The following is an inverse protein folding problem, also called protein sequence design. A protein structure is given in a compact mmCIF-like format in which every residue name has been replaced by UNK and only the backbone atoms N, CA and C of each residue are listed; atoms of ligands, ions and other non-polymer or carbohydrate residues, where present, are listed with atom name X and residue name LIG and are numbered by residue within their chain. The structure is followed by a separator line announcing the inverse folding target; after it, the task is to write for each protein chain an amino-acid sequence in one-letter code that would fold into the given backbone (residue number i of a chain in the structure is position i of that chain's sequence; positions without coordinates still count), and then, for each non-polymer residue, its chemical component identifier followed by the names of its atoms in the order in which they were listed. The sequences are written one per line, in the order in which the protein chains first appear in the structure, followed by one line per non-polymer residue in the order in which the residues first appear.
data_IF_046736265606
#
_entry.id   IF_046736265606
#
_cell.length_a   1.000
_cell.length_b   1.000
_cell.length_c   1.000
_cell.angle_alpha   90.00
_cell.angle_beta   90.00
_cell.angle_gamma   90.00
#
_symmetry.space_group_name_H-M   'P 1'
#
loop_
_entity.id
_entity.type
_entity.pdbx_description
1 polymer ?
#
# COMPACT_ATOMS: atom_id res chain seq x y z
N UNK A 1 4.84 18.96 26.34
CA UNK A 1 4.55 19.84 25.27
C UNK A 1 4.94 19.40 24.46
N UNK A 2 6.25 18.91 24.15
CA UNK A 2 7.30 18.76 22.87
C UNK A 2 6.34 17.53 21.97
N UNK A 3 5.88 16.14 23.22
CA UNK A 3 5.27 14.63 22.88
C UNK A 3 4.27 15.27 22.69
N UNK A 4 2.84 16.52 23.17
CA UNK A 4 1.98 16.78 22.76
C UNK A 4 1.84 17.40 21.27
N UNK A 5 2.61 18.27 21.20
CA UNK A 5 2.84 18.75 19.87
C UNK A 5 3.12 17.55 18.48
N UNK A 6 4.16 16.66 18.47
CA UNK A 6 4.41 15.31 17.95
C UNK A 6 2.87 14.65 17.38
N UNK A 7 2.06 14.14 18.49
CA UNK A 7 0.53 13.98 18.48
C UNK A 7 -0.54 14.32 17.89
N UNK A 8 -0.52 15.66 17.61
CA UNK A 8 -0.96 16.45 17.01
C UNK A 8 -0.78 16.45 15.57
N UNK A 9 0.66 16.87 15.21
CA UNK A 9 1.64 16.80 14.06
C UNK A 9 0.75 15.67 13.33
N UNK A 10 0.98 14.36 13.53
CA UNK A 10 1.22 12.85 13.49
C UNK A 10 -0.30 12.45 13.26
N UNK A 11 -1.31 12.97 13.96
CA UNK A 11 -2.86 12.83 14.06
C UNK A 11 -3.34 13.81 12.67
N UNK A 12 -2.73 15.11 12.29
CA UNK A 12 -2.77 16.05 11.37
C UNK A 12 -2.66 15.13 10.03
N UNK A 13 -1.81 14.61 9.93
CA UNK A 13 -0.52 13.86 8.89
C UNK A 13 -1.72 12.26 8.65
N UNK A 14 -2.25 11.80 9.63
CA UNK A 14 -2.96 10.51 9.47
C UNK A 14 -4.83 11.08 8.98
N UNK A 15 -5.31 11.77 9.35
CA UNK A 15 -6.53 12.23 8.71
C UNK A 15 -6.51 12.85 7.55
N UNK A 16 -4.66 13.23 6.75
CA UNK A 16 -5.06 14.11 5.53
C UNK A 16 -4.62 12.82 4.37
N UNK A 17 -3.25 11.86 4.66
CA UNK A 17 -3.13 11.58 3.69
C UNK A 17 -3.22 9.81 3.52
N UNK A 18 -4.11 9.60 4.94
CA UNK A 18 -4.83 7.90 5.56
C UNK A 18 -6.25 8.34 5.44
N UNK A 19 -6.72 9.14 5.93
CA UNK A 19 -8.37 9.10 5.89
C UNK A 19 -8.43 10.23 5.18
N UNK A 20 -7.48 10.49 4.11
CA UNK A 20 -7.99 10.77 2.74
C UNK A 20 -9.12 12.37 2.49
N UNK A 21 -8.56 13.11 3.99
CA UNK A 21 -9.44 14.74 3.94
C UNK A 21 -8.63 15.69 3.23
N UNK A 22 -7.51 14.99 2.58
CA UNK A 22 -6.50 16.37 1.79
C UNK A 22 -7.11 16.73 0.73
N UNK A 23 -8.42 17.28 -0.22
CA UNK A 23 -8.58 17.97 -1.33
C UNK A 23 -7.57 18.02 -2.34
N UNK A 24 -6.32 17.61 -2.01
CA UNK A 24 -5.00 18.43 -2.60
C UNK A 24 -5.12 16.88 -3.73
N UNK A 25 -5.16 15.67 -3.23
CA UNK A 25 -4.66 14.42 -3.49
C UNK A 25 -5.27 13.99 -4.62
N UNK A 26 -4.24 13.25 -5.55
CA UNK A 26 -4.71 12.49 -6.76
C UNK A 26 -5.93 11.60 -6.45
N UNK A 27 -6.67 11.24 -7.63
CA UNK A 27 -7.29 9.95 -7.20
C UNK A 27 -6.78 8.60 -7.04
N UNK A 28 -5.52 9.00 -7.93
CA UNK A 28 -4.77 7.63 -8.32
C UNK A 28 -4.18 7.37 -6.59
N UNK A 29 -3.66 8.08 -6.15
CA UNK A 29 -3.20 8.15 -4.69
C UNK A 29 -4.49 7.57 -3.96
N UNK A 30 -5.40 8.27 -3.64
CA UNK A 30 -6.33 7.96 -2.92
C UNK A 30 -6.88 6.71 -3.21
N UNK A 31 -7.04 6.22 -4.48
CA UNK A 31 -7.67 5.11 -5.00
C UNK A 31 -6.51 3.43 -4.45
N UNK A 32 -5.35 3.99 -4.73
CA UNK A 32 -4.38 2.74 -3.71
C UNK A 32 -4.35 3.05 -2.35
N UNK A 33 -4.65 4.17 -1.23
CA UNK A 33 -4.44 3.92 -0.21
C UNK A 33 -5.89 3.53 0.29
N UNK A 34 -7.09 3.46 -0.33
CA UNK A 34 -8.35 2.68 -0.40
C UNK A 34 -8.14 0.95 -0.98
N UNK A 35 -7.86 0.68 -1.43
CA UNK A 35 -6.88 -0.68 -1.91
C UNK A 35 -6.10 -1.90 -0.71
N UNK A 36 -5.15 -0.72 -0.16
CA UNK A 36 -3.94 -0.85 0.60
C UNK A 36 -5.30 -1.27 2.08
N UNK A 37 -6.00 -0.79 2.18
CA UNK A 37 -6.76 -0.56 3.63
C UNK A 37 -7.92 -1.43 3.19
N UNK A 38 -8.38 -1.80 2.18
CA UNK A 38 -8.91 -2.72 2.46
C UNK A 38 -8.67 -4.42 1.94
N UNK A 39 -7.41 -4.15 1.49
CA UNK A 39 -7.15 -5.57 1.23
C UNK A 39 -5.83 -6.30 2.02
N UNK A 40 -5.25 -5.61 2.92
CA UNK A 40 -4.20 -5.73 3.51
C UNK A 40 -4.85 -5.95 5.26
N UNK A 41 -4.60 -6.92 5.37
CA UNK A 41 -4.58 -7.14 7.00
C UNK A 41 -3.38 -6.57 8.69
N UNK A 42 -2.95 -5.97 7.50
CA UNK A 42 -1.35 -4.99 8.71
C UNK A 42 -1.46 -3.73 8.45
N UNK A 43 -1.20 -2.97 8.79
CA UNK A 43 -1.03 -1.71 8.92
C UNK A 43 0.21 -0.90 9.17
N UNK A 44 1.08 -2.30 8.92
CA UNK A 44 2.61 -1.67 9.06
C UNK A 44 3.24 -0.66 8.11
N UNK A 45 2.61 -0.78 6.78
CA UNK A 45 3.25 0.26 6.13
C UNK A 45 2.39 1.74 6.26
N UNK A 46 2.11 1.98 7.24
CA UNK A 46 1.28 3.71 7.53
C UNK A 46 2.57 3.92 7.74
N UNK A 47 2.85 3.59 8.82
CA UNK A 47 4.13 4.43 9.24
C UNK A 47 5.35 5.56 8.46
N UNK A 48 5.67 4.83 7.52
CA UNK A 48 6.67 4.64 6.36
C UNK A 48 5.90 6.07 5.51
N UNK A 49 4.86 5.88 5.41
CA UNK A 49 3.76 7.19 4.35
C UNK A 49 3.63 8.40 5.47
N UNK A 50 3.47 7.98 6.45
CA UNK A 50 3.65 9.43 7.09
C UNK A 50 4.72 9.92 7.55
N UNK A 51 5.56 9.16 7.80
CA UNK A 51 6.89 9.88 8.31
C UNK A 51 7.51 10.03 6.46
N UNK A 52 6.93 9.71 5.54
CA UNK A 52 7.65 10.07 4.65
C UNK A 52 7.16 11.96 3.99
N UNK A 53 5.74 11.62 4.11
CA UNK A 53 4.91 12.64 3.87
C UNK A 53 5.01 14.04 4.99
N UNK A 54 5.62 13.63 6.61
CA UNK A 54 6.26 14.46 7.50
C UNK A 54 7.39 15.27 7.17
N UNK A 55 8.44 14.61 6.11
CA UNK A 55 9.66 15.21 5.53
C UNK A 55 9.75 15.51 4.16
N UNK A 56 8.87 15.16 3.28
CA UNK A 56 8.69 15.79 2.34
C UNK A 56 7.23 16.32 1.26
N UNK A 57 6.58 16.67 2.32
CA UNK A 57 5.07 16.29 1.72
C UNK A 57 4.66 15.86 0.37
N UNK A 58 4.12 16.54 -0.54
CA UNK A 58 3.44 15.75 -2.06
C UNK A 58 5.02 15.71 -2.46
N UNK A 59 5.97 15.74 -2.59
CA UNK A 59 6.96 15.41 -3.31
C UNK A 59 6.96 14.08 -3.55
N UNK A 60 7.06 13.76 -5.04
CA UNK A 60 6.81 11.96 -5.40
C UNK A 60 5.80 11.10 -4.46
N UNK A 61 5.21 11.87 -3.75
CA UNK A 61 4.58 11.28 -2.16
C UNK A 61 3.49 9.91 -3.23
N UNK A 62 3.27 10.15 -4.34
CA UNK A 62 2.22 8.90 -5.02
C UNK A 62 3.04 7.75 -5.53
N UNK A 63 4.49 8.52 -6.22
CA UNK A 63 5.49 7.62 -6.46
C UNK A 63 6.07 6.42 -5.27
N UNK A 64 6.26 7.17 -4.14
CA UNK A 64 6.63 6.47 -2.83
C UNK A 64 5.87 5.45 -2.59
N UNK A 65 4.99 6.09 -2.80
CA UNK A 65 3.44 4.70 -2.07
C UNK A 65 3.24 3.90 -3.11
N UNK A 66 3.40 3.75 -4.42
CA UNK A 66 3.72 3.07 -5.55
C UNK A 66 4.59 1.87 -4.82
N UNK A 67 6.38 2.44 -4.90
CA UNK A 67 6.36 1.44 -4.71
C UNK A 67 6.36 0.88 -3.09
N UNK A 68 6.55 1.38 -2.24
CA UNK A 68 6.28 1.07 -0.74
C UNK A 68 4.82 0.18 -0.57
N UNK A 69 3.62 -0.24 -1.15
CA UNK A 69 3.03 -1.06 -1.51
C UNK A 69 3.54 -1.83 -2.44
N UNK A 70 3.88 -2.07 -3.62
CA UNK A 70 4.34 -2.97 -4.40
C UNK A 70 5.30 -4.02 -3.25
N UNK A 71 6.10 -3.68 -2.69
CA UNK A 71 7.31 -3.92 -1.28
C UNK A 71 6.38 -4.91 -0.77
N UNK A 72 5.33 -4.35 -0.53
CA UNK A 72 4.61 -4.54 1.32
C UNK A 72 3.70 -5.89 1.10
N UNK A 73 2.85 -5.67 -0.42
CA UNK A 73 1.81 -6.38 -1.16
C UNK A 73 2.75 -7.89 -1.31
N UNK A 74 3.98 -7.50 -2.36
CA UNK A 74 4.71 -8.74 -2.79
C UNK A 74 5.30 -9.45 -1.69
N UNK A 75 6.33 -9.04 -0.48
CA UNK A 75 6.72 -10.08 0.58
C UNK A 75 5.36 -10.30 0.85
N UNK A 76 4.12 -10.00 1.62
CA UNK A 76 2.80 -10.69 1.73
C UNK A 76 2.20 -11.67 0.80
N UNK A 77 2.25 -11.66 -0.71
CA UNK A 77 1.74 -12.76 -1.44
C UNK A 77 3.01 -14.11 -1.50
N UNK A 78 3.99 -13.16 -1.58
CA UNK A 78 5.59 -14.40 -1.08
C UNK A 78 5.18 -14.87 -0.11
N UNK A 79 4.12 -14.97 1.03
CA UNK A 79 4.57 -15.62 2.15
C UNK A 79 5.90 -15.13 3.44
N UNK A 80 6.61 -14.16 2.80
CA UNK A 80 7.36 -13.59 4.31
C UNK A 80 6.13 -12.75 5.40
N UNK A 81 7.09 -13.76 6.47
CA UNK A 81 6.41 -13.95 7.75
C UNK A 81 6.24 -12.28 8.57
N UNK A 82 5.24 -11.94 9.21
CA UNK A 82 4.88 -10.91 9.48
C UNK A 82 6.00 -9.67 10.24
N UNK A 83 6.91 -10.52 11.16
CA UNK A 83 8.09 -9.59 11.62
C UNK A 83 9.18 -9.65 10.66
N UNK A 84 9.43 -10.29 9.40
CA UNK A 84 10.40 -9.81 8.35
C UNK A 84 9.40 -8.69 7.81
N UNK A 85 8.73 -8.92 7.45
CA UNK A 85 7.73 -7.80 6.34
C UNK A 85 8.02 -6.08 7.45
N UNK A 86 7.75 -6.57 9.12
CA UNK A 86 7.75 -5.23 9.85
C UNK A 86 9.27 -4.85 9.88
N UNK A 87 10.45 -5.50 10.08
CA UNK A 87 11.69 -5.21 9.53
C UNK A 87 12.00 -4.19 8.24
N UNK A 88 11.41 -5.09 6.99
CA UNK A 88 11.12 -4.12 5.97
C UNK A 88 10.87 -2.73 6.12
N UNK A 89 9.57 -2.72 7.09
CA UNK A 89 8.98 -1.40 7.25
C UNK A 89 9.91 -0.27 8.21
N UNK A 90 10.93 -0.77 8.82
CA UNK A 90 11.92 0.06 9.65
C UNK A 90 12.84 0.36 8.87
N UNK A 91 13.75 -0.41 8.15
CA UNK A 91 14.78 0.06 7.12
C UNK A 91 14.22 1.27 5.64
N UNK A 92 12.76 0.64 5.81
CA UNK A 92 12.20 2.18 4.77
C UNK A 92 12.51 3.37 5.64
N UNK A 93 11.67 2.92 7.01
CA UNK A 93 11.91 4.30 7.72
C UNK A 93 13.46 5.22 7.55
N UNK A 94 14.13 4.32 8.40
CA UNK A 94 15.61 4.25 8.15
C UNK A 94 16.36 5.22 7.09
N UNK A 95 15.88 4.44 6.03
CA UNK A 95 16.19 4.69 5.22
C UNK A 95 15.65 6.31 4.96
N UNK A 96 14.83 6.75 4.33
CA UNK A 96 13.63 8.14 4.55
C UNK A 96 14.15 9.04 5.50
N UNK A 97 14.38 8.42 6.71
CA UNK A 97 15.56 9.07 7.86
C UNK A 97 16.66 10.07 7.22
N UNK A 98 17.77 8.74 6.93
CA UNK A 98 18.72 9.49 6.11
C UNK A 98 18.49 10.62 5.04
N UNK A 99 17.29 10.38 3.85
CA UNK A 99 17.04 11.32 3.33
C UNK A 99 16.93 12.64 3.25
N UNK A 100 17.54 13.18 2.13
CA UNK A 100 16.85 14.76 2.15
C UNK A 100 16.34 15.13 0.72
N UNK A 101 16.21 16.59 0.65
CA UNK A 101 15.45 16.72 -0.80
C UNK A 101 16.26 16.36 -1.69
N UNK A 102 17.37 17.24 -1.85
CA UNK A 102 18.77 16.84 -2.15
C UNK A 102 18.71 15.71 -3.27
N UNK A 103 19.16 14.43 -1.93
CA UNK A 103 19.66 13.31 -2.18
C UNK A 103 18.21 12.43 -2.46
N UNK A 104 16.89 12.95 -2.72
CA UNK A 104 15.76 12.16 -2.47
C UNK A 104 15.76 11.26 -3.93
N UNK A 105 16.44 11.22 -4.66
CA UNK A 105 16.17 9.99 -6.17
C UNK A 105 16.92 8.94 -5.40
N UNK A 106 18.14 9.26 -4.58
CA UNK A 106 18.56 7.93 -3.85
C UNK A 106 18.00 6.80 -3.83
N UNK A 107 16.76 7.38 -2.86
CA UNK A 107 15.66 6.82 -2.13
C UNK A 107 14.72 6.14 -3.06
N UNK A 108 14.90 6.58 -4.45
CA UNK A 108 13.75 5.76 -5.31
C UNK A 108 14.89 4.88 -5.86
N UNK A 109 16.16 5.11 -6.17
CA UNK A 109 16.88 3.81 -6.92
C UNK A 109 17.01 2.79 -5.67
N UNK A 110 16.69 2.92 -4.21
CA UNK A 110 17.13 2.58 -3.28
C UNK A 110 16.97 0.59 -3.65
N UNK A 111 17.18 -0.41 -5.16
CA UNK A 111 16.34 -1.73 -4.91
C UNK A 111 16.56 -2.67 -3.83
N UNK A 112 17.59 -2.40 -2.48
CA UNK A 112 17.66 -3.06 -2.03
C UNK A 112 16.17 -3.20 -0.88
N UNK A 113 15.82 -2.20 -0.49
CA UNK A 113 14.63 -2.01 0.50
C UNK A 113 13.45 -2.35 -0.26
N UNK A 114 13.40 -1.53 -1.61
CA UNK A 114 11.91 -2.16 -2.10
C UNK A 114 12.36 -3.48 -3.07
N UNK A 115 12.83 -4.42 -2.85
CA UNK A 115 13.36 -5.49 -3.22
C UNK A 115 12.22 -6.61 -2.84
N UNK A 116 11.28 -6.78 -3.85
CA UNK A 116 10.49 -8.33 -3.39
C UNK A 116 11.43 -9.34 -4.72
N UNK A 117 10.81 -10.62 -4.70
CA UNK A 117 11.34 -11.98 -5.46
C UNK A 117 10.13 -11.84 -6.21
N UNK A 118 10.03 -11.40 -7.48
CA UNK A 118 9.35 -11.51 -8.55
C UNK A 118 9.37 -12.63 -9.49
N UNK A 119 10.33 -13.40 -9.37
CA UNK A 119 10.40 -15.00 -9.50
C UNK A 119 9.32 -16.03 -8.54
N UNK A 120 9.57 -15.76 -7.40
CA UNK A 120 8.36 -16.34 -6.47
C UNK A 120 7.27 -15.47 -6.75
N UNK A 121 7.28 -14.66 -6.82
CA UNK A 121 5.73 -13.78 -7.24
C UNK A 121 5.16 -14.24 -8.27
N UNK A 122 5.83 -14.16 -9.55
CA UNK A 122 5.58 -14.53 -10.86
C UNK A 122 4.26 -15.97 -10.70
N UNK A 123 5.57 -16.59 -10.11
CA UNK A 123 5.08 -18.10 -10.11
C UNK A 123 3.90 -18.13 -9.11
N UNK A 124 3.52 -17.83 -7.81
CA UNK A 124 2.01 -17.73 -7.20
C UNK A 124 1.41 -16.89 -7.69
N UNK A 125 1.30 -15.44 -8.84
CA UNK A 125 0.59 -15.18 -9.52
C UNK A 125 -0.37 -15.95 -10.48
N UNK A 126 0.65 -17.23 -11.02
CA UNK A 126 0.35 -17.83 -11.97
C UNK A 126 -0.75 -18.71 -11.45
N UNK A 127 -0.64 -19.27 -10.39
CA UNK A 127 -1.16 -20.03 -9.52
C UNK A 127 -2.75 -19.48 -9.02
N UNK A 128 -3.72 -20.86 -8.55
CA UNK A 128 -4.53 -21.02 -8.14
C UNK A 128 -4.92 -19.38 -6.55
N UNK A 129 -5.17 -18.53 -6.58
CA UNK A 129 -5.67 -17.32 -5.70
C UNK A 129 -6.70 -17.79 -5.71
N UNK A 130 -7.56 -18.37 -5.61
CA UNK A 130 -8.91 -18.64 -4.95
C UNK A 130 -8.54 -18.88 -3.16
N UNK A 131 -9.14 -18.67 -2.28
CA UNK A 131 -9.53 -18.70 -1.16
C UNK A 131 -8.36 -18.18 -0.93
N UNK A 132 -7.30 -17.56 -1.52
CA UNK A 132 -6.17 -17.04 -0.81
C UNK A 132 -6.80 -15.42 -0.02
N UNK A 133 -5.76 -15.52 1.15
CA UNK A 133 -5.93 -14.00 1.76
C UNK A 133 -5.88 -13.00 0.83
N UNK A 134 -4.93 -12.98 0.27
CA UNK A 134 -4.45 -11.71 -0.56
C UNK A 134 -5.71 -11.24 -2.05
N UNK A 135 -6.86 -12.77 -2.18
CA UNK A 135 -7.58 -12.50 -3.67
C UNK A 135 -7.92 -11.10 -3.57
N UNK A 136 -8.66 -10.67 -2.64
CA UNK A 136 -9.81 -9.37 -2.23
C UNK A 136 -8.50 -8.26 -2.78
N UNK A 137 -7.46 -8.40 -2.14
CA UNK A 137 -6.80 -7.15 -2.67
C UNK A 137 -5.75 -6.85 -3.87
N UNK A 138 -5.70 -8.19 -4.57
CA UNK A 138 -5.37 -8.57 -5.78
C UNK A 138 -6.66 -8.31 -7.21
N UNK A 139 -7.57 -8.78 -6.80
CA UNK A 139 -8.97 -7.95 -7.89
C UNK A 139 -8.85 -6.58 -7.78
N UNK A 140 -8.72 -5.63 -6.56
CA UNK A 140 -8.79 -4.25 -6.32
C UNK A 140 -7.44 -3.72 -7.25
N UNK A 141 -6.15 -4.52 -6.90
CA UNK A 141 -5.46 -4.32 -8.02
C UNK A 141 -5.10 -4.21 -9.24
N UNK A 142 -5.93 -5.47 -10.19
CA UNK A 142 -6.46 -5.42 -11.14
C UNK A 142 -6.71 -3.97 -11.39
N UNK A 143 -8.50 -3.86 -10.90
CA UNK A 143 -9.14 -3.02 -10.85
C UNK A 143 -8.49 -1.52 -10.86
N UNK A 144 -7.59 -1.09 -10.07
CA UNK A 144 -6.84 -0.30 -10.22
C UNK A 144 -6.15 0.07 -11.59
N UNK A 145 -5.43 -0.99 -11.93
CA UNK A 145 -4.49 -0.81 -12.97
C UNK A 145 -5.20 -0.96 -14.64
N UNK A 146 -6.47 -1.24 -14.41
CA UNK A 146 -7.33 -1.48 -15.99
C UNK A 146 -8.15 0.12 -15.86
N UNK A 147 -8.13 0.49 -14.60
CA UNK A 147 -9.06 1.61 -14.70
C UNK A 147 -8.46 2.88 -15.13
N UNK A 148 -8.99 3.78 -15.27
CA UNK A 148 -8.74 5.39 -15.30
C UNK A 148 -8.92 6.66 -14.02
N UNK A 149 -8.79 5.77 -13.50
CA UNK A 149 -8.78 6.23 -11.46
C UNK A 149 -10.07 7.81 -11.20
N UNK A 150 -10.57 7.40 -12.16
CA UNK A 150 -11.48 9.38 -12.10
C UNK A 150 -12.35 8.98 -11.46
N UNK A 151 -12.95 7.82 -10.59
CA UNK A 151 -13.82 6.96 -9.40
C UNK A 151 -13.24 6.52 -8.29
N UNK A 152 -13.27 7.89 -7.20
CA UNK A 152 -12.82 6.98 -5.81
C UNK A 152 -13.54 5.32 -5.42
N UNK A 153 -12.88 4.88 -5.15
CA UNK A 153 -13.21 3.27 -4.86
C UNK A 153 -13.70 3.36 -3.24
N UNK A 154 -13.57 4.65 -2.41
CA UNK A 154 -14.31 4.74 -1.37
C UNK A 154 -15.70 5.60 -1.49
N UNK A 155 -15.96 5.41 -2.48
CA UNK A 155 -17.42 5.84 -2.76
C UNK A 155 -18.38 4.44 -2.64
N UNK A 156 -18.04 3.48 -3.01
CA UNK A 156 -18.50 2.13 -2.71
C UNK A 156 -18.23 1.73 -1.04
N UNK A 157 -19.53 1.66 -0.42
CA UNK A 157 -19.53 1.34 1.17
C UNK A 157 -19.45 -0.52 0.93
N UNK A 158 -19.00 -0.94 0.20
CA UNK A 158 -19.14 -2.35 0.53
C UNK A 158 -18.48 -2.72 -1.05
N UNK A 159 -17.74 -3.57 -0.76
CA UNK A 159 -16.52 -4.23 -2.03
C UNK A 159 -16.45 -5.59 -1.52
N UNK A 160 -16.93 -6.60 -2.18
CA UNK A 160 -17.38 -7.93 -2.52
C UNK A 160 -16.87 -9.04 -3.31
N UNK A 161 -16.02 -10.23 -2.97
CA UNK A 161 -15.53 -10.92 -4.28
C UNK A 161 -16.71 -11.38 -4.95
N UNK A 162 -17.09 -11.27 -5.88
CA UNK A 162 -17.87 -12.04 -6.60
C UNK A 162 -17.58 -13.58 -6.96
N UNK A 163 -18.53 -14.16 -7.43
CA UNK A 163 -18.34 -15.59 -7.88
C UNK A 163 -18.98 -15.70 -8.75
N UNK A 164 -18.79 -15.90 -10.50
CA UNK A 164 -19.29 -15.60 -11.88
C UNK A 164 -20.09 -17.19 -11.56
N UNK A 165 -18.92 -18.14 -10.81
CA UNK A 165 -19.86 -19.74 -10.46
C UNK A 165 -20.42 -20.18 -9.35
N UNK A 166 -21.12 -20.66 -8.85
CA UNK A 166 -21.49 -21.20 -7.47
C UNK A 166 -20.26 -21.84 -7.06
N UNK A 167 -20.13 -21.72 -5.68
CA UNK A 167 -19.11 -22.36 -5.68
C UNK A 167 -19.44 -23.84 -5.14
N UNK A 168 -20.64 -24.29 -5.12
CA UNK A 168 -21.37 -25.75 -4.80
C UNK A 168 -22.61 -25.74 -5.92
N UNK A 169 -22.53 -26.03 -6.74
CA UNK A 169 -23.16 -26.16 -7.92
C UNK A 169 -23.85 -27.17 -7.71
N UNK A 170 -25.43 -27.03 -7.71
CA UNK A 170 -26.18 -28.33 -7.47
C UNK A 170 -26.17 -29.65 -8.17
N UNK A 171 -25.81 -30.71 -8.40
CA UNK A 171 -26.13 -31.28 -9.33
C UNK A 171 -27.38 -31.39 -9.71
N UNK A 172 -27.72 -31.25 -10.74
CA UNK A 172 -29.02 -31.86 -11.79
C UNK A 172 -29.37 -32.91 -11.56
#
# INVERSE_FOLDING_TARGET
KETLDLIYKYSEIFDNIIDLQDASLSNEYKNLITIMKMGFRSEDWIPPVMYYYSKFKYERLEEFLKLLEFKFAGDWICGITPTVRLDAMNEILKAIEKTTLENLQELFENNEIFKVDLESLNIILQGNIYGKQYAKYLLLKIEYLMGDNTVHLSNHKYITVEHVLPQNPKED
#
